data_IF_256320175008
#
_entry.id   IF_256320175008
#
_cell.length_a   1.000
_cell.length_b   1.000
_cell.length_c   1.000
_cell.angle_alpha   90.00
_cell.angle_beta   90.00
_cell.angle_gamma   90.00
#
_symmetry.space_group_name_H-M   'P 1'
#
loop_
_entity.id
_entity.type
_entity.pdbx_description
1 polymer ?
#
# COMPACT_ATOMS: atom_id res chain seq x y z
N UNK A 1 31.81 2.79 -0.70
CA UNK A 1 30.80 3.92 -1.14
C UNK A 1 29.87 3.79 -0.03
N UNK A 2 30.08 5.04 1.05
CA UNK A 2 28.96 4.97 2.04
C UNK A 2 28.61 6.41 1.97
N UNK A 3 27.47 6.39 1.06
CA UNK A 3 26.47 7.40 1.19
C UNK A 3 25.74 7.24 1.97
N UNK A 4 26.16 8.52 3.43
CA UNK A 4 24.92 8.36 4.12
C UNK A 4 23.33 8.08 3.77
N UNK A 5 23.13 6.67 4.47
CA UNK A 5 21.67 6.45 4.23
C UNK A 5 20.41 6.72 5.27
N UNK A 6 20.80 8.52 5.10
CA UNK A 6 19.39 9.03 5.81
C UNK A 6 18.07 8.60 5.32
N UNK A 7 17.40 7.90 6.16
CA UNK A 7 15.76 7.42 6.17
C UNK A 7 14.84 7.83 6.66
N UNK A 8 13.95 8.93 6.34
CA UNK A 8 12.99 9.39 7.23
C UNK A 8 11.53 8.43 7.11
N UNK A 9 11.88 7.95 8.20
CA UNK A 9 10.83 6.82 9.10
C UNK A 9 9.65 7.59 9.14
N UNK A 10 8.76 8.84 9.32
CA UNK A 10 7.81 9.98 9.50
C UNK A 10 7.36 9.75 7.99
N UNK A 11 8.03 10.13 6.66
CA UNK A 11 7.55 10.05 5.52
C UNK A 11 7.06 8.92 5.19
N UNK A 12 7.92 7.78 5.38
CA UNK A 12 7.20 6.39 5.44
C UNK A 12 6.44 5.64 5.75
N UNK A 13 5.86 6.18 6.90
CA UNK A 13 4.60 6.10 7.74
C UNK A 13 3.56 6.85 7.03
N UNK A 14 3.55 8.03 6.53
CA UNK A 14 2.92 8.73 5.84
C UNK A 14 2.55 8.21 3.95
N UNK A 15 3.78 7.59 3.75
CA UNK A 15 3.43 7.50 2.64
C UNK A 15 2.54 5.67 2.84
N UNK A 16 2.90 5.39 3.93
CA UNK A 16 2.53 3.69 4.04
C UNK A 16 0.88 4.44 4.05
N UNK A 17 -0.10 5.18 4.81
CA UNK A 17 -1.32 5.44 5.22
C UNK A 17 -1.95 6.41 4.19
N UNK A 18 -0.81 7.01 2.82
CA UNK A 18 -1.50 7.22 1.91
C UNK A 18 -1.99 6.04 0.57
N UNK A 19 -0.77 4.95 1.02
CA UNK A 19 -0.84 3.94 -0.19
C UNK A 19 -2.58 3.01 0.55
N UNK A 20 -2.64 2.92 1.94
CA UNK A 20 -3.45 2.31 2.38
C UNK A 20 -5.12 3.43 1.78
N UNK A 21 -5.39 4.33 1.95
CA UNK A 21 -6.43 5.21 1.33
C UNK A 21 -6.48 5.48 0.17
N UNK A 22 -5.34 5.04 -0.81
CA UNK A 22 -5.35 4.69 -2.34
C UNK A 22 -5.83 3.18 -2.78
N UNK A 23 -5.71 2.00 -1.61
CA UNK A 23 -5.86 0.77 -1.64
C UNK A 23 -7.33 0.76 -1.15
N UNK A 24 -7.99 1.69 -0.89
CA UNK A 24 -9.17 1.77 -0.05
C UNK A 24 -10.01 2.33 -1.63
N UNK A 25 -10.01 3.53 -1.78
CA UNK A 25 -10.83 3.91 -2.97
C UNK A 25 -10.70 2.77 -4.19
N UNK A 26 -9.53 1.83 -4.31
CA UNK A 26 -9.70 1.20 -5.89
C UNK A 26 -10.98 0.34 -5.24
N UNK A 27 -10.77 -0.43 -4.21
CA UNK A 27 -12.30 -1.45 -4.32
C UNK A 27 -13.68 -0.91 -3.83
N UNK A 28 -13.75 0.71 -3.28
CA UNK A 28 -14.92 1.18 -3.33
C UNK A 28 -15.61 2.16 -4.19
N UNK A 29 -15.01 1.72 -5.17
CA UNK A 29 -15.60 2.06 -6.78
C UNK A 29 -16.20 1.26 -6.81
N UNK A 30 -18.29 1.46 -7.15
CA UNK A 30 -19.18 0.93 -7.78
C UNK A 30 -18.87 0.39 -9.32
N UNK A 31 -19.17 -0.74 -9.62
CA UNK A 31 -18.75 -1.12 -11.33
C UNK A 31 -20.38 -1.41 -11.47
N UNK A 32 -21.17 -0.66 -12.50
CA UNK A 32 -22.46 -0.45 -13.10
C UNK A 32 -23.03 -1.99 -13.32
N UNK A 33 -24.37 -2.07 -12.78
CA UNK A 33 -24.86 -3.32 -13.08
C UNK A 33 -25.75 -3.10 -14.20
N UNK A 34 -25.32 -3.87 -15.31
CA UNK A 34 -26.04 -4.07 -16.58
C UNK A 34 -27.29 -4.92 -16.57
N UNK A 35 -28.36 -4.76 -15.86
CA UNK A 35 -29.59 -5.44 -15.94
C UNK A 35 -30.85 -5.72 -17.06
N UNK A 36 -30.04 -5.66 -18.59
CA UNK A 36 -30.44 -6.17 -19.73
C UNK A 36 -30.44 -7.19 -20.20
N UNK A 37 -31.77 -7.60 -20.92
CA UNK A 37 -32.05 -9.30 -21.77
C UNK A 37 -31.24 -9.37 -22.80
N UNK A 38 -30.18 -8.31 -23.28
CA UNK A 38 -29.41 -8.52 -24.38
C UNK A 38 -28.02 -9.52 -24.56
N UNK A 39 -27.84 -10.21 -24.95
CA UNK A 39 -26.47 -11.28 -25.13
C UNK A 39 -25.57 -10.29 -24.81
N UNK A 40 -25.59 -8.54 -25.21
CA UNK A 40 -24.74 -7.73 -24.73
C UNK A 40 -24.87 -8.15 -23.16
N UNK A 41 -25.04 -7.84 -22.13
CA UNK A 41 -25.63 -7.35 -20.97
C UNK A 41 -24.67 -8.81 -20.24
N UNK A 42 -24.71 -10.18 -20.79
CA UNK A 42 -23.27 -11.10 -20.52
C UNK A 42 -22.20 -10.40 -20.59
N UNK A 43 -21.67 -9.88 -21.09
CA UNK A 43 -20.85 -9.34 -21.90
C UNK A 43 -20.03 -7.94 -20.85
N UNK A 44 -20.88 -7.04 -20.60
CA UNK A 44 -21.09 -6.09 -19.62
C UNK A 44 -20.76 -6.55 -18.19
N UNK A 45 -21.64 -7.83 -17.75
CA UNK A 45 -21.23 -8.28 -16.56
C UNK A 45 -20.21 -9.01 -16.55
N UNK A 46 -19.58 -9.55 -17.36
CA UNK A 46 -17.89 -10.48 -17.73
C UNK A 46 -17.11 -9.09 -17.24
N UNK A 47 -17.22 -8.23 -18.35
CA UNK A 47 -16.51 -6.82 -17.78
C UNK A 47 -16.27 -6.53 -16.70
N UNK A 48 -17.34 -6.05 -16.14
CA UNK A 48 -17.60 -5.76 -14.50
C UNK A 48 -16.84 -6.25 -13.56
N UNK A 49 -16.99 -7.87 -13.68
CA UNK A 49 -16.18 -8.80 -12.94
C UNK A 49 -14.75 -8.57 -13.04
N UNK A 50 -14.15 -8.75 -14.15
CA UNK A 50 -12.99 -8.70 -14.49
C UNK A 50 -12.48 -7.11 -14.01
N UNK A 51 -12.88 -6.01 -14.22
CA UNK A 51 -12.57 -4.83 -13.72
C UNK A 51 -13.14 -4.89 -11.83
N UNK A 52 -13.21 -5.42 -11.42
CA UNK A 52 -13.62 -5.85 -9.51
C UNK A 52 -12.47 -6.29 -9.44
N UNK A 53 -12.28 -7.77 -10.27
CA UNK A 53 -11.10 -8.43 -9.61
C UNK A 53 -9.62 -7.69 -9.87
N UNK A 54 -9.44 -6.83 -10.79
CA UNK A 54 -8.09 -5.99 -11.56
C UNK A 54 -7.97 -5.41 -9.87
N UNK A 55 -8.99 -4.53 -9.59
CA UNK A 55 -9.14 -3.59 -8.55
C UNK A 55 -8.75 -4.04 -7.06
N UNK A 56 -9.10 -4.91 -6.84
CA UNK A 56 -9.39 -6.45 -6.03
C UNK A 56 -7.51 -6.49 -5.39
N UNK A 57 -6.67 -7.00 -6.92
CA UNK A 57 -5.80 -7.03 -6.88
C UNK A 57 -4.18 -6.44 -7.06
N UNK A 58 -4.97 -4.98 -7.55
CA UNK A 58 -4.08 -3.66 -6.96
C UNK A 58 -4.44 -3.23 -5.99
N UNK A 59 -5.50 -3.31 -5.44
CA UNK A 59 -5.91 -3.10 -3.58
C UNK A 59 -4.58 -3.90 -2.95
N UNK A 60 -4.65 -5.36 -3.08
CA UNK A 60 -3.95 -5.86 -1.98
C UNK A 60 -2.17 -5.32 -2.50
N UNK A 61 -2.03 -5.43 -3.64
CA UNK A 61 -0.46 -5.01 -4.29
C UNK A 61 -0.38 -3.81 -3.61
N UNK A 62 -0.64 -2.79 -3.71
CA UNK A 62 -0.60 -1.85 -2.70
C UNK A 62 -0.58 -1.80 -0.91
N UNK A 63 -1.44 -2.31 -0.45
CA UNK A 63 -1.56 -3.10 0.55
C UNK A 63 -0.27 -3.44 1.21
N UNK A 64 -0.01 -4.50 0.35
CA UNK A 64 1.58 -5.29 0.62
C UNK A 64 2.94 -4.27 0.82
N UNK A 65 2.60 -3.48 -0.15
CA UNK A 65 3.61 -2.05 -0.31
C UNK A 65 3.88 -1.13 0.72
N UNK A 66 2.40 -0.96 1.44
CA UNK A 66 2.34 0.23 2.26
C UNK A 66 2.71 -1.16 4.03
N UNK A 67 2.60 -1.92 4.25
CA UNK A 67 2.73 -2.83 5.26
C UNK A 67 4.15 -2.58 5.33
N UNK A 68 4.93 -3.33 4.16
CA UNK A 68 6.84 -2.93 3.66
C UNK A 68 7.02 -2.05 4.60
N UNK A 69 6.90 -0.45 3.88
CA UNK A 69 6.94 0.81 4.25
C UNK A 69 6.91 1.09 6.03
N UNK A 70 5.77 0.63 6.55
CA UNK A 70 5.71 0.93 8.14
C UNK A 70 6.33 -0.34 8.70
N UNK A 71 7.29 -1.45 8.22
CA UNK A 71 8.19 -2.22 8.84
C UNK A 71 9.56 -1.78 8.64
N UNK A 72 9.77 -1.72 7.29
CA UNK A 72 10.97 -0.65 7.06
C UNK A 72 10.85 0.61 8.04
N UNK A 73 10.35 1.42 7.85
CA UNK A 73 10.00 2.94 8.91
C UNK A 73 10.39 2.43 10.44
N UNK A 74 9.62 1.53 11.04
CA UNK A 74 9.93 0.84 11.90
C UNK A 74 11.17 -0.13 12.44
N UNK A 75 11.92 -1.03 11.70
CA UNK A 75 13.00 -1.17 12.10
C UNK A 75 14.46 -0.23 11.68
N UNK A 76 14.14 0.30 10.92
CA UNK A 76 14.98 2.02 10.50
C UNK A 76 14.86 2.84 12.13
N UNK A 77 13.97 3.25 12.91
CA UNK A 77 13.97 3.53 14.33
C UNK A 77 14.47 3.41 15.26
N UNK A 78 14.46 1.76 15.15
CA UNK A 78 15.10 0.36 16.02
C UNK A 78 16.25 0.59 15.68
N UNK A 79 16.87 0.63 14.84
CA UNK A 79 18.14 0.36 14.72
C UNK A 79 19.21 1.70 15.07
N UNK A 80 18.52 3.05 14.73
CA UNK A 80 19.26 4.21 14.80
C UNK A 80 18.91 4.51 16.59
N UNK A 81 17.71 4.63 16.94
CA UNK A 81 17.45 4.94 18.43
C UNK A 81 18.12 3.84 19.55
N UNK A 82 18.55 2.76 18.58
CA UNK A 82 19.52 1.77 19.75
C UNK A 82 21.16 1.73 19.02
N UNK A 83 21.19 2.03 18.02
CA UNK A 83 22.47 2.37 18.06
C UNK A 83 23.15 4.06 18.57
N UNK A 84 22.02 4.89 18.69
CA UNK A 84 22.69 5.80 19.35
C UNK A 84 22.54 5.88 21.33
N UNK A 85 21.46 4.84 21.60
CA UNK A 85 21.61 5.21 22.99
C UNK A 85 22.83 4.02 23.24
N UNK A 86 23.44 3.09 22.83
CA UNK A 86 24.43 2.59 22.68
C UNK A 86 25.65 3.31 22.82
N UNK A 87 25.52 3.77 21.73
CA UNK A 87 27.20 5.34 21.67
C UNK A 87 27.13 5.86 22.61
N UNK A 88 25.71 6.51 23.00
CA UNK A 88 25.80 6.99 24.74
C UNK A 88 26.29 6.23 25.61
N UNK A 89 26.34 5.49 26.25
CA UNK A 89 26.62 4.76 27.00
C UNK A 89 27.89 4.18 27.13
N UNK A 90 28.38 4.74 26.07
CA UNK A 90 30.19 4.02 25.99
C UNK A 90 31.10 5.69 25.99
N UNK A 91 30.24 7.03 26.14
CA UNK A 91 31.45 8.07 26.79
C UNK A 91 31.06 8.44 28.01
#
# INVERSE_FOLDING_TARGET
MANELNVDTSDLRAAATSGDAAAARLTDGAVGTSAGSRSSSVGIAALDTAIRTVRGRQSARMSGQTAALREGGQRYDETDGGSAESLAVTV
#
